data_IF_539105581157
#
_entry.id   IF_539105581157
#
_cell.length_a   1.000
_cell.length_b   1.000
_cell.length_c   1.000
_cell.angle_alpha   90.00
_cell.angle_beta   90.00
_cell.angle_gamma   90.00
#
_symmetry.space_group_name_H-M   'P 1'
#
loop_
_entity.id
_entity.type
_entity.pdbx_description
1 polymer ?
#
# COMPACT_ATOMS: atom_id res chain seq x y z
N UNK A 1 23.97 -6.14 12.82
CA UNK A 1 24.02 -6.00 11.02
C UNK A 1 25.34 -6.89 11.03
N UNK A 2 25.25 -7.44 9.55
CA UNK A 2 26.10 -7.91 9.20
C UNK A 2 27.45 -7.05 8.98
N UNK A 3 28.72 -7.94 9.72
CA UNK A 3 29.81 -6.54 9.63
C UNK A 3 30.62 -5.85 8.02
N UNK A 4 29.96 -7.06 7.11
CA UNK A 4 30.22 -7.16 5.48
C UNK A 4 29.57 -6.39 4.65
N UNK A 5 28.58 -6.05 5.24
CA UNK A 5 27.62 -5.29 4.47
C UNK A 5 28.11 -3.22 4.37
N UNK A 6 28.20 -3.13 3.38
CA UNK A 6 28.57 -2.10 2.85
C UNK A 6 27.60 -0.82 3.03
N UNK A 7 27.42 0.25 3.65
CA UNK A 7 26.36 0.89 3.99
C UNK A 7 26.52 2.38 2.92
N UNK A 8 27.19 1.96 1.55
CA UNK A 8 27.46 3.22 1.35
C UNK A 8 26.52 3.88 0.20
N UNK A 9 25.38 3.10 -0.36
CA UNK A 9 24.69 3.76 -1.49
C UNK A 9 23.17 2.80 -1.51
N UNK A 10 22.05 3.22 -1.30
CA UNK A 10 20.73 2.99 -1.53
C UNK A 10 21.02 1.97 -2.64
N UNK A 11 20.97 0.90 -2.40
CA UNK A 11 20.55 -0.46 -3.72
C UNK A 11 19.36 0.08 -4.44
N UNK A 12 18.42 0.88 -4.37
CA UNK A 12 16.92 1.14 -5.30
C UNK A 12 17.30 2.94 -5.66
N UNK A 13 17.62 3.42 -5.38
CA UNK A 13 17.37 4.91 -5.84
C UNK A 13 19.04 5.52 -5.78
N UNK A 14 20.57 4.94 -5.40
CA UNK A 14 21.77 4.75 -5.47
C UNK A 14 21.90 6.36 -4.25
N UNK A 15 20.92 7.00 -3.65
CA UNK A 15 21.31 8.06 -2.79
C UNK A 15 21.96 7.19 -1.41
N UNK A 16 22.74 8.37 -0.72
CA UNK A 16 23.59 7.46 0.38
C UNK A 16 22.39 6.96 1.42
N UNK A 17 22.65 5.76 1.63
CA UNK A 17 22.11 4.39 2.31
C UNK A 17 22.29 4.83 3.86
N UNK A 18 21.46 4.80 4.99
CA UNK A 18 21.56 4.82 6.11
C UNK A 18 21.05 3.42 7.08
N UNK A 19 20.22 2.65 6.27
CA UNK A 19 19.51 1.76 7.39
C UNK A 19 19.45 0.51 6.25
N UNK A 20 20.17 -0.31 7.37
CA UNK A 20 19.46 -1.61 6.45
C UNK A 20 18.01 -2.28 7.26
N UNK A 21 17.62 -2.92 5.61
CA UNK A 21 16.51 -3.45 5.73
C UNK A 21 16.67 -5.06 5.47
N UNK A 22 15.56 -5.43 6.58
CA UNK A 22 15.95 -7.11 6.28
C UNK A 22 14.75 -7.51 5.40
N UNK A 23 15.36 -8.51 4.40
CA UNK A 23 14.21 -9.09 3.07
C UNK A 23 13.50 -10.03 3.77
N UNK A 24 13.38 -10.49 4.73
CA UNK A 24 12.90 -11.75 5.60
C UNK A 24 12.74 -11.04 6.62
N UNK A 25 11.48 -10.55 7.04
CA UNK A 25 11.56 -9.86 8.56
C UNK A 25 12.14 -10.83 10.05
N UNK A 26 12.68 -10.10 10.51
CA UNK A 26 13.60 -10.44 11.72
C UNK A 26 12.67 -10.92 12.95
N UNK A 27 11.12 -10.91 13.25
CA UNK A 27 10.36 -11.44 14.02
C UNK A 27 10.54 -12.89 13.48
N UNK A 28 10.07 -13.49 12.52
CA UNK A 28 10.20 -14.68 11.76
C UNK A 28 11.40 -15.46 12.09
N UNK A 29 11.95 -14.86 13.13
CA UNK A 29 13.57 -15.63 13.44
C UNK A 29 13.07 -16.56 14.51
N UNK A 30 13.63 -17.72 14.77
CA UNK A 30 13.45 -18.99 15.88
C UNK A 30 14.49 -18.17 16.90
N UNK A 31 14.84 -19.04 18.05
CA UNK A 31 15.36 -18.56 19.45
C UNK A 31 17.00 -18.91 18.57
N UNK A 32 17.39 -19.18 17.92
CA UNK A 32 18.54 -19.29 17.87
C UNK A 32 19.30 -18.26 16.24
N UNK A 33 17.96 -17.36 16.30
CA UNK A 33 18.07 -16.16 14.86
C UNK A 33 18.01 -16.78 13.96
N UNK A 34 18.08 -17.20 13.90
CA UNK A 34 17.68 -17.91 12.28
C UNK A 34 15.94 -18.33 11.47
N UNK A 35 16.08 -17.89 10.43
CA UNK A 35 15.13 -17.68 9.34
C UNK A 35 15.10 -19.07 8.18
N UNK A 36 14.02 -20.04 8.26
CA UNK A 36 14.67 -21.03 7.92
C UNK A 36 16.24 -22.01 8.10
N UNK A 37 16.92 -21.48 7.33
CA UNK A 37 17.95 -22.24 7.01
C UNK A 37 19.11 -21.60 6.90
N UNK A 38 19.45 -19.52 7.62
CA UNK A 38 19.96 -18.88 7.48
C UNK A 38 20.22 -17.76 8.50
N UNK A 39 21.05 -17.01 9.10
CA UNK A 39 20.83 -16.18 10.76
C UNK A 39 19.99 -14.95 9.70
N UNK A 40 19.24 -14.64 10.66
CA UNK A 40 18.83 -13.30 10.14
C UNK A 40 18.77 -11.86 9.64
N UNK A 41 20.39 -11.95 10.59
CA UNK A 41 21.15 -11.04 9.94
C UNK A 41 22.30 -11.07 8.91
N UNK A 42 22.09 -13.04 7.77
CA UNK A 42 22.88 -12.73 6.70
C UNK A 42 22.81 -12.11 5.89
N UNK A 43 23.81 -11.65 5.01
CA UNK A 43 24.44 -10.33 4.36
C UNK A 43 23.24 -10.61 2.83
N UNK A 44 22.87 -11.54 3.03
CA UNK A 44 21.85 -12.25 1.88
C UNK A 44 20.44 -11.40 1.67
N UNK A 45 20.28 -11.43 3.23
CA UNK A 45 18.74 -10.87 3.53
C UNK A 45 18.94 -9.61 4.19
N UNK A 46 19.81 -8.98 3.58
CA UNK A 46 20.18 -7.42 4.23
C UNK A 46 20.68 -6.41 3.22
N UNK A 47 19.46 -5.55 3.11
CA UNK A 47 19.70 -4.76 1.82
C UNK A 47 19.87 -2.90 2.30
N UNK A 48 20.90 -2.43 2.22
CA UNK A 48 21.01 -0.69 2.39
C UNK A 48 19.94 -0.19 1.52
N UNK A 49 19.49 0.79 2.25
CA UNK A 49 18.57 1.43 1.97
C UNK A 49 18.29 3.30 2.13
N UNK A 50 18.43 4.23 1.88
CA UNK A 50 17.95 5.53 1.85
C UNK A 50 16.93 5.73 3.17
N UNK A 51 16.68 6.55 3.76
CA UNK A 51 15.48 6.91 4.81
C UNK A 51 14.32 6.72 4.20
N UNK A 52 14.15 7.02 2.98
CA UNK A 52 13.09 7.50 2.07
C UNK A 52 12.82 6.38 1.49
N UNK A 53 13.76 5.68 1.07
CA UNK A 53 13.43 3.68 0.17
C UNK A 53 12.50 2.83 1.42
N UNK A 54 13.62 3.16 2.18
CA UNK A 54 13.16 2.42 3.46
C UNK A 54 11.71 2.30 4.16
N UNK A 55 11.40 4.03 4.27
CA UNK A 55 9.78 3.98 3.90
C UNK A 55 9.09 4.04 3.25
N UNK A 56 9.16 3.88 2.13
CA UNK A 56 8.49 3.08 1.28
C UNK A 56 8.21 1.92 1.04
N UNK A 57 9.13 0.88 1.76
CA UNK A 57 8.89 -0.82 1.49
C UNK A 57 8.06 -1.09 2.81
N UNK A 58 8.04 -0.10 4.08
CA UNK A 58 7.36 -0.31 5.14
C UNK A 58 5.99 0.43 5.22
N UNK A 59 5.58 1.22 3.87
CA UNK A 59 4.45 1.72 3.42
C UNK A 59 4.15 0.52 2.37
N UNK A 60 4.39 -0.13 2.12
CA UNK A 60 3.75 -1.09 0.74
C UNK A 60 3.73 -0.70 -0.23
N UNK A 61 4.59 0.61 -0.98
CA UNK A 61 4.43 1.46 -1.99
C UNK A 61 5.77 0.84 -2.80
N UNK A 62 6.86 0.29 -2.06
CA UNK A 62 8.21 -0.51 -2.47
C UNK A 62 8.09 -2.06 -2.26
N UNK A 63 7.98 -2.64 -3.30
CA UNK A 63 8.73 -3.87 -2.59
C UNK A 63 10.22 -4.60 -2.78
N UNK A 64 10.52 -5.10 -2.16
CA UNK A 64 12.12 -6.06 -1.93
C UNK A 64 11.34 -7.52 -1.90
N UNK A 65 12.30 -8.24 -3.16
CA UNK A 65 12.28 -9.29 -3.56
C UNK A 65 13.39 -10.18 -3.17
N UNK A 66 14.64 -9.57 -3.06
CA UNK A 66 15.83 -9.87 -3.07
C UNK A 66 16.76 -9.96 -3.63
N UNK A 67 18.15 -10.89 -3.78
CA UNK A 67 19.00 -10.86 -4.83
C UNK A 67 18.49 -11.58 -5.81
N UNK A 68 19.25 -11.07 -6.82
CA UNK A 68 18.76 -12.14 -8.31
C UNK A 68 20.35 -12.32 -9.06
N UNK A 69 20.56 -13.41 -9.89
CA UNK A 69 21.70 -13.78 -10.65
C UNK A 69 21.43 -12.67 -11.67
N UNK A 70 22.19 -11.73 -12.67
CA UNK A 70 21.66 -11.98 -13.69
C UNK A 70 23.43 -11.46 -14.92
N UNK A 71 23.29 -11.42 -15.95
CA UNK A 71 23.79 -11.28 -16.74
C UNK A 71 25.23 -10.24 -16.69
N UNK A 72 24.69 -9.34 -15.60
CA UNK A 72 25.76 -8.10 -15.06
C UNK A 72 25.97 -8.19 -13.99
N UNK A 73 25.55 -9.69 -12.94
CA UNK A 73 25.97 -9.75 -11.48
C UNK A 73 24.85 -10.02 -11.04
N UNK A 74 24.64 -9.91 -9.21
CA UNK A 74 23.78 -9.90 -8.46
C UNK A 74 23.24 -8.66 -8.27
N UNK A 75 21.74 -8.65 -8.70
CA UNK A 75 21.60 -7.25 -8.65
C UNK A 75 19.98 -7.65 -7.53
N UNK A 76 19.60 -6.09 -6.72
CA UNK A 76 18.75 -6.17 -6.44
C UNK A 76 17.38 -6.20 -7.05
N UNK A 77 16.44 -7.53 -6.91
CA UNK A 77 15.23 -7.41 -7.52
C UNK A 77 14.52 -6.65 -6.70
N UNK A 78 13.77 -5.25 -7.07
CA UNK A 78 12.68 -4.80 -6.35
C UNK A 78 11.42 -4.05 -7.16
N UNK A 79 10.47 -3.60 -6.54
CA UNK A 79 9.10 -3.06 -7.98
C UNK A 79 8.51 -2.05 -7.12
N UNK A 80 8.74 -1.09 -7.55
CA UNK A 80 7.48 0.10 -7.54
C UNK A 80 5.92 -0.40 -7.35
N UNK A 81 5.36 -0.35 -6.44
CA UNK A 81 3.60 -0.61 -6.50
C UNK A 81 3.26 0.54 -6.39
N UNK A 82 2.61 0.54 -7.69
CA UNK A 82 1.56 1.80 -7.80
C UNK A 82 0.71 1.59 -6.60
N UNK A 83 0.94 3.37 -5.92
CA UNK A 83 -0.34 2.41 -4.89
C UNK A 83 -2.13 2.97 -5.29
N UNK A 84 -3.00 1.85 -5.20
CA UNK A 84 -4.14 2.01 -5.78
C UNK A 84 -4.37 3.33 -5.50
N UNK A 85 -4.83 4.03 -6.38
CA UNK A 85 -4.96 5.34 -6.88
C UNK A 85 -5.93 5.67 -5.84
N UNK A 86 -5.34 6.47 -4.60
CA UNK A 86 -6.40 6.81 -4.05
C UNK A 86 -7.75 7.08 -3.78
N UNK A 87 -8.33 6.74 -4.79
CA UNK A 87 -9.95 7.67 -5.34
C UNK A 87 -10.00 8.95 -4.19
N UNK A 88 -9.70 9.75 -5.10
CA UNK A 88 -9.60 11.49 -3.92
C UNK A 88 -10.48 10.96 -3.19
N UNK A 89 -9.70 11.41 -1.68
CA UNK A 89 -10.56 11.77 -0.33
C UNK A 89 -11.49 12.69 -0.97
N UNK A 90 -12.41 12.64 -1.54
CA UNK A 90 -13.50 13.44 -2.00
C UNK A 90 -13.91 14.24 -0.63
N UNK A 91 -13.41 15.09 0.08
CA UNK A 91 -13.40 15.81 1.34
C UNK A 91 -15.04 16.84 1.29
N UNK A 92 -15.07 17.27 0.24
CA UNK A 92 -16.41 17.35 -0.60
C UNK A 92 -17.30 17.26 -1.71
N UNK A 93 -18.37 16.41 -1.40
CA UNK A 93 -18.95 16.42 -2.26
C UNK A 93 -19.54 17.59 -3.14
N UNK A 94 -19.87 17.68 -4.30
CA UNK A 94 -20.23 18.73 -5.25
C UNK A 94 -21.60 18.27 -4.88
N UNK A 95 -22.55 19.98 -5.04
CA UNK A 95 -23.87 20.12 -4.43
C UNK A 95 -25.01 18.84 -5.57
N UNK A 96 -24.47 18.85 -6.68
CA UNK A 96 -24.75 18.22 -7.82
C UNK A 96 -24.53 16.76 -7.33
N UNK A 97 -23.28 16.13 -6.89
CA UNK A 97 -22.91 14.76 -6.70
C UNK A 97 -23.81 14.31 -5.33
N UNK A 98 -24.25 15.23 -4.18
CA UNK A 98 -24.98 14.96 -2.99
C UNK A 98 -26.12 14.67 -3.50
N UNK A 99 -26.99 15.47 -4.66
CA UNK A 99 -28.37 15.27 -5.15
C UNK A 99 -28.46 13.65 -6.14
N UNK A 100 -27.38 13.61 -6.74
CA UNK A 100 -27.14 12.40 -7.27
C UNK A 100 -27.51 11.15 -6.20
N UNK A 101 -26.99 11.41 -5.49
CA UNK A 101 -27.02 10.36 -3.66
C UNK A 101 -28.52 9.98 -3.64
N UNK A 102 -29.05 11.35 -3.21
CA UNK A 102 -30.28 11.89 -2.63
C UNK A 102 -31.41 11.25 -3.63
N UNK A 103 -31.39 11.04 -4.71
CA UNK A 103 -32.26 10.23 -5.76
C UNK A 103 -32.66 9.30 -5.70
N UNK A 104 -31.46 8.51 -5.24
CA UNK A 104 -31.45 6.72 -5.09
C UNK A 104 -31.95 6.98 -3.44
N UNK A 105 -32.18 7.91 -2.58
CA UNK A 105 -32.64 7.45 -1.32
C UNK A 105 -33.67 7.08 -1.00
N UNK A 106 -34.99 7.12 -1.60
CA UNK A 106 -36.39 6.55 -1.86
C UNK A 106 -36.44 5.27 -1.62
N UNK A 107 -35.36 4.91 -3.08
CA UNK A 107 -35.48 3.74 -3.68
C UNK A 107 -34.77 2.86 -2.38
N UNK A 108 -33.61 3.76 -1.67
CA UNK A 108 -33.04 2.30 -0.94
C UNK A 108 -33.70 2.52 0.57
N UNK A 109 -34.64 3.60 0.64
CA UNK A 109 -35.92 3.10 1.76
C UNK A 109 -36.98 2.62 1.71
N UNK A 110 -37.01 2.38 0.55
CA UNK A 110 -38.53 1.29 0.20
C UNK A 110 -37.94 0.10 -0.05
N UNK A 111 -36.85 -0.38 0.54
CA UNK A 111 -35.73 -1.62 -0.30
C UNK A 111 -35.92 -2.40 -1.65
N UNK A 112 -35.93 -1.21 -1.93
CA UNK A 112 -35.97 -2.06 -3.66
C UNK A 112 -34.55 -2.05 -4.02
N UNK A 113 -33.78 -1.54 -3.53
CA UNK A 113 -32.52 -1.17 -4.27
C UNK A 113 -31.26 -1.32 -2.59
N UNK A 114 -30.62 -2.18 -2.96
CA UNK A 114 -29.62 -2.28 -1.54
C UNK A 114 -28.40 -1.05 -1.56
N UNK A 115 -27.73 -0.70 -0.22
CA UNK A 115 -26.50 -0.07 -0.42
C UNK A 115 -25.75 -0.75 -1.05
N UNK A 116 -25.29 -1.76 -1.50
CA UNK A 116 -24.19 -2.02 -2.32
C UNK A 116 -24.55 -1.50 -3.55
N UNK A 117 -25.75 -2.22 -4.22
CA UNK A 117 -26.39 -1.81 -5.69
C UNK A 117 -25.95 -0.51 -5.81
N UNK A 118 -26.58 0.23 -4.84
CA UNK A 118 -26.54 1.69 -5.24
C UNK A 118 -25.11 2.27 -5.23
N UNK A 119 -24.05 2.18 -4.37
CA UNK A 119 -22.74 2.28 -5.19
C UNK A 119 -22.24 1.72 -5.75
N UNK A 120 -22.70 0.41 -6.48
CA UNK A 120 -21.88 0.35 -7.63
C UNK A 120 -22.46 0.65 -8.87
N UNK A 121 -23.93 0.93 -8.69
CA UNK A 121 -24.66 1.97 -9.58
C UNK A 121 -24.29 3.53 -9.95
N UNK A 122 -23.75 3.91 -9.00
CA UNK A 122 -23.20 5.53 -8.72
C UNK A 122 -21.78 4.79 -9.31
N UNK A 123 -21.26 4.48 -9.07
CA UNK A 123 -19.85 3.90 -9.55
C UNK A 123 -19.61 3.59 -11.12
N UNK A 124 -20.45 2.92 -11.66
CA UNK A 124 -20.60 2.26 -12.88
C UNK A 124 -21.18 3.30 -13.91
N UNK A 125 -21.93 4.38 -13.57
CA UNK A 125 -22.93 5.23 -14.43
C UNK A 125 -22.46 6.20 -14.26
N UNK A 126 -22.15 7.23 -13.15
CA UNK A 126 -21.56 8.46 -12.80
C UNK A 126 -20.60 8.81 -12.33
N UNK A 127 -19.08 7.42 -12.38
CA UNK A 127 -18.07 6.98 -11.89
C UNK A 127 -17.87 7.77 -10.71
N UNK A 128 -18.70 7.79 -9.47
CA UNK A 128 -18.72 8.47 -8.38
C UNK A 128 -18.63 7.26 -7.36
N UNK A 129 -17.10 7.35 -7.27
CA UNK A 129 -17.02 6.39 -5.83
C UNK A 129 -16.79 6.91 -4.50
N UNK A 130 -17.79 5.98 -3.57
CA UNK A 130 -18.57 6.49 -2.47
C UNK A 130 -18.08 5.35 -1.25
N UNK A 131 -17.50 5.93 -0.29
CA UNK A 131 -17.51 5.19 1.11
C UNK A 131 -18.83 4.35 1.56
N UNK A 132 -19.22 3.19 1.88
CA UNK A 132 -20.35 2.79 2.54
C UNK A 132 -20.73 3.99 3.82
N UNK A 133 -19.59 4.71 4.18
CA UNK A 133 -19.52 5.10 5.40
C UNK A 133 -20.51 6.93 4.94
N UNK A 134 -19.61 6.90 3.84
CA UNK A 134 -19.69 8.62 3.11
C UNK A 134 -21.70 8.20 3.02
N UNK A 135 -21.88 7.52 2.30
CA UNK A 135 -23.37 6.71 1.64
C UNK A 135 -24.10 7.16 2.79
N UNK A 136 -23.88 6.13 4.00
CA UNK A 136 -24.59 6.07 5.68
C UNK A 136 -24.89 7.63 5.74
N UNK A 137 -24.18 8.57 5.91
CA UNK A 137 -23.85 9.86 6.66
C UNK A 137 -24.91 10.37 5.67
N UNK A 138 -25.06 10.36 3.88
CA UNK A 138 -25.73 11.46 3.16
C UNK A 138 -27.40 10.93 3.34
N UNK A 139 -27.54 9.60 3.66
CA UNK A 139 -28.45 9.58 3.71
C UNK A 139 -29.29 9.39 5.13
N UNK A 140 -28.59 9.69 5.81
CA UNK A 140 -29.42 10.34 7.50
C UNK A 140 -29.50 11.81 7.44
N UNK A 141 -29.29 11.91 6.34
CA UNK A 141 -28.68 13.78 6.69
C UNK A 141 -27.95 14.34 7.59
N UNK A 142 -27.26 15.19 7.14
CA UNK A 142 -26.02 16.25 8.20
C UNK A 142 -27.09 16.75 9.08
N UNK A 143 -27.05 16.74 10.11
CA UNK A 143 -27.08 17.39 11.36
C UNK A 143 -25.76 18.52 11.56
#
# INVERSE_FOLDING_TARGET
>A
YHKDLVMDRCLVCQKSSQEAHHIAEQHTANEDQQIDHFHKDAKHNLVPLCTDCHHQVHHGTLRIHGYQQTDQGILLHHEWIAKPTQTPKINKLTQTEIQLVLTHKDAILTKTLSKAQCLRNLELNHQLTLSPYTLNKLLKGTD
#
